data_IF_652842360238
#
_entry.id   IF_652842360238
#
_cell.length_a   1.000
_cell.length_b   1.000
_cell.length_c   1.000
_cell.angle_alpha   90.00
_cell.angle_beta   90.00
_cell.angle_gamma   90.00
#
_symmetry.space_group_name_H-M   'P 1'
#
loop_
_entity.id
_entity.type
_entity.pdbx_description
1 polymer ?
#
# COMPACT_ATOMS: atom_id res chain seq x y z
N UNK A 1 -26.19 -2.63 17.54
CA UNK A 1 -26.43 -1.28 18.04
C UNK A 1 -27.45 -0.64 18.53
N UNK A 2 -28.31 -0.88 17.69
CA UNK A 2 -29.96 -0.25 17.86
C UNK A 2 -30.36 -0.62 18.84
N UNK A 3 -30.25 -2.52 19.05
CA UNK A 3 -30.84 -2.69 19.86
C UNK A 3 -30.37 -2.77 21.22
N UNK A 4 -29.97 -2.11 21.91
CA UNK A 4 -29.33 -0.94 22.88
C UNK A 4 -27.55 -2.25 23.62
N UNK A 5 -27.16 -3.03 22.52
CA UNK A 5 -26.10 -3.98 22.66
C UNK A 5 -24.78 -3.07 22.29
N UNK A 6 -23.39 -3.03 22.97
CA UNK A 6 -22.65 -2.74 22.94
C UNK A 6 -21.93 -3.59 21.75
N UNK A 7 -21.38 -3.20 20.73
CA UNK A 7 -20.92 -4.14 19.56
C UNK A 7 -19.22 -3.20 19.17
N UNK A 8 -18.18 -4.84 19.36
CA UNK A 8 -16.95 -4.44 19.43
C UNK A 8 -16.64 -5.48 18.09
N UNK A 9 -15.71 -4.88 17.13
CA UNK A 9 -15.61 -5.32 15.74
C UNK A 9 -13.74 -5.45 15.87
N UNK A 10 -13.23 -6.63 15.69
CA UNK A 10 -12.03 -7.24 15.45
C UNK A 10 -11.49 -6.82 14.13
N UNK A 11 -10.32 -6.69 13.69
CA UNK A 11 -10.37 -6.61 12.52
C UNK A 11 -8.85 -7.22 12.44
N UNK A 12 -8.09 -7.93 11.36
CA UNK A 12 -6.92 -7.53 11.15
C UNK A 12 -5.61 -6.73 11.02
N UNK A 13 -4.49 -6.58 11.33
CA UNK A 13 -3.95 -5.35 11.58
C UNK A 13 -4.52 -4.00 11.81
N UNK A 14 -4.23 -2.71 11.60
CA UNK A 14 -5.17 -1.92 11.99
C UNK A 14 -6.03 -1.30 11.56
N UNK A 15 -7.66 -1.14 12.75
CA UNK A 15 -9.15 -0.94 11.64
C UNK A 15 -9.52 -0.35 10.67
N UNK A 16 -8.30 1.42 10.77
CA UNK A 16 -8.53 1.85 9.42
C UNK A 16 -7.55 2.18 8.60
N UNK A 17 -6.79 1.76 8.26
CA UNK A 17 -5.59 1.05 7.41
C UNK A 17 -5.71 0.79 6.21
N UNK A 18 -6.41 1.12 4.78
CA UNK A 18 -7.11 0.77 3.52
C UNK A 18 -8.14 -0.14 4.09
N UNK A 19 -9.05 0.02 5.18
CA UNK A 19 -10.27 -0.33 5.60
C UNK A 19 -11.35 0.14 5.53
N UNK A 20 -11.99 0.37 4.55
CA UNK A 20 -13.31 1.35 4.25
C UNK A 20 -14.63 1.05 5.12
N UNK A 21 -14.75 -0.53 5.38
CA UNK A 21 -15.94 -0.80 6.19
C UNK A 21 -15.88 -0.47 7.47
N UNK A 22 -14.55 -0.22 8.02
CA UNK A 22 -15.15 0.25 9.34
C UNK A 22 -14.84 1.63 9.68
N UNK A 23 -14.73 2.25 8.75
CA UNK A 23 -14.76 3.85 8.70
C UNK A 23 -16.40 3.78 8.18
N UNK A 24 -16.93 3.31 7.84
CA UNK A 24 -18.20 3.42 7.10
C UNK A 24 -19.34 2.94 8.59
N UNK A 25 -19.26 1.92 8.74
CA UNK A 25 -19.58 1.64 10.29
C UNK A 25 -19.55 2.80 11.55
N UNK A 26 -18.41 3.41 11.49
CA UNK A 26 -18.22 4.34 12.44
C UNK A 26 -18.91 5.33 12.01
N UNK A 27 -18.96 5.68 10.46
CA UNK A 27 -20.04 7.30 9.77
C UNK A 27 -21.23 7.07 10.31
N UNK A 28 -21.86 5.30 10.14
CA UNK A 28 -23.18 5.37 10.22
C UNK A 28 -23.84 5.18 11.77
N UNK A 29 -22.81 4.71 12.32
CA UNK A 29 -23.71 4.65 14.00
C UNK A 29 -23.11 5.94 14.91
N UNK A 30 -22.17 7.16 14.38
CA UNK A 30 -22.05 8.53 14.21
C UNK A 30 -23.84 9.59 14.04
N UNK A 31 -23.73 9.06 12.60
CA UNK A 31 -25.17 9.25 11.93
C UNK A 31 -26.63 8.66 12.75
N UNK A 32 -26.83 8.11 14.01
CA UNK A 32 -27.57 7.82 14.46
C UNK A 32 -27.53 8.34 15.56
N UNK A 33 -26.73 9.11 15.75
CA UNK A 33 -26.44 9.95 17.56
C UNK A 33 -25.94 8.80 18.43
N UNK A 34 -24.94 7.78 17.96
CA UNK A 34 -24.95 7.08 19.09
C UNK A 34 -23.46 7.04 18.81
N UNK A 35 -22.63 6.59 19.72
CA UNK A 35 -21.26 6.83 20.28
C UNK A 35 -20.40 5.50 19.87
N UNK A 36 -19.52 5.50 18.59
CA UNK A 36 -18.48 4.88 18.03
C UNK A 36 -16.94 5.20 17.88
N UNK A 37 -15.83 4.76 18.03
CA UNK A 37 -14.61 4.95 18.11
C UNK A 37 -13.65 3.51 17.41
N UNK A 38 -12.87 4.07 17.20
CA UNK A 38 -11.54 3.07 16.69
C UNK A 38 -10.24 3.29 17.43
N UNK A 39 -9.85 1.87 17.87
CA UNK A 39 -8.76 1.95 18.77
C UNK A 39 -7.91 1.76 17.19
N UNK A 40 -6.17 1.90 17.67
CA UNK A 40 -5.51 2.05 16.91
C UNK A 40 -5.06 0.27 16.92
N UNK A 41 -4.42 0.16 15.78
CA UNK A 41 -3.56 -0.70 15.82
C UNK A 41 -2.18 -1.19 14.86
N UNK A 42 -1.38 -2.29 14.75
CA UNK A 42 -0.54 -2.20 14.01
C UNK A 42 -0.77 -2.89 12.50
N UNK A 43 -0.61 -1.69 11.49
CA UNK A 43 -0.44 -1.79 10.15
C UNK A 43 0.40 -2.44 9.45
N UNK A 44 0.44 -3.39 8.23
CA UNK A 44 1.37 -3.35 7.35
C UNK A 44 2.22 -2.86 7.27
N UNK A 45 2.27 -1.23 7.31
CA UNK A 45 3.05 -0.14 7.14
C UNK A 45 4.10 0.12 8.23
N UNK A 46 3.40 -0.23 9.31
CA UNK A 46 4.40 0.02 9.89
C UNK A 46 5.38 -1.42 10.49
N UNK A 47 4.66 -2.48 9.77
CA UNK A 47 5.65 -3.72 9.70
C UNK A 47 6.63 -3.46 8.93
N UNK A 48 6.12 -3.07 7.59
CA UNK A 48 6.84 -2.39 6.19
C UNK A 48 8.04 -1.98 6.48
N UNK A 49 8.07 -0.91 7.36
CA UNK A 49 9.09 0.52 8.03
C UNK A 49 9.77 0.33 8.67
N UNK A 50 9.84 -0.99 9.97
CA UNK A 50 10.55 -1.73 10.60
C UNK A 50 11.48 -2.80 9.83
N UNK A 51 10.54 -3.58 8.96
CA UNK A 51 11.70 -4.88 8.23
C UNK A 51 12.62 -3.86 7.32
N UNK A 52 11.96 -3.10 6.33
CA UNK A 52 12.80 -2.67 5.38
C UNK A 52 13.73 -1.48 6.18
N UNK A 53 13.88 -0.63 7.35
CA UNK A 53 14.39 -0.19 7.91
C UNK A 53 13.93 1.41 6.96
N UNK A 54 13.04 1.71 6.46
CA UNK A 54 12.80 2.87 5.74
C UNK A 54 12.06 3.91 7.35
N UNK A 55 12.87 5.15 7.15
CA UNK A 55 12.04 6.40 7.69
C UNK A 55 11.63 7.59 6.99
N UNK A 56 10.26 7.66 7.05
CA UNK A 56 9.41 8.24 5.93
C UNK A 56 10.12 9.42 6.41
N UNK A 57 10.51 10.01 7.32
CA UNK A 57 11.12 11.30 7.25
C UNK A 57 12.61 11.81 6.91
N UNK A 58 13.22 10.96 6.34
CA UNK A 58 14.14 11.08 5.37
C UNK A 58 13.92 11.76 4.07
N UNK A 59 13.12 10.98 3.44
CA UNK A 59 13.02 11.30 1.86
C UNK A 59 11.12 11.66 1.84
N UNK A 60 10.43 11.70 2.50
CA UNK A 60 8.84 11.35 2.16
C UNK A 60 8.76 10.22 2.09
N UNK A 61 7.18 10.43 2.21
CA UNK A 61 6.59 9.47 1.71
C UNK A 61 5.31 9.17 0.81
N UNK A 62 4.86 8.42 -0.28
CA UNK A 62 3.54 8.97 -0.67
C UNK A 62 2.95 7.34 -0.78
N UNK A 63 2.06 6.84 -0.21
CA UNK A 63 0.91 5.94 -0.19
C UNK A 63 -0.23 5.32 -1.17
N UNK A 64 -0.10 4.95 -1.72
CA UNK A 64 -1.35 4.67 -2.55
C UNK A 64 -2.02 3.17 -2.84
N UNK A 65 -3.07 2.50 -2.91
CA UNK A 65 -3.96 1.44 -3.11
C UNK A 65 -3.26 1.37 -4.48
N UNK A 66 -2.85 0.16 -5.63
CA UNK A 66 -2.68 -0.32 -6.64
C UNK A 66 -3.54 0.67 -7.69
N UNK A 67 -4.80 -0.57 -7.10
CA UNK A 67 -5.95 0.23 -8.85
C UNK A 67 -6.43 1.31 -8.73
N UNK A 68 -6.44 2.20 -7.54
CA UNK A 68 -6.55 3.88 -7.32
C UNK A 68 -5.24 4.29 -7.63
N UNK A 69 -4.38 3.96 -7.32
CA UNK A 69 -2.48 4.66 -8.48
C UNK A 69 -2.81 3.84 -9.81
N UNK A 70 -3.63 3.27 -10.56
CA UNK A 70 -3.56 3.23 -11.62
C UNK A 70 -4.67 4.06 -12.75
N UNK A 71 -5.96 3.79 -11.86
CA UNK A 71 -7.32 4.48 -12.44
C UNK A 71 -7.16 6.79 -11.81
N UNK A 72 -6.07 6.50 -11.34
CA UNK A 72 -6.23 8.22 -10.85
C UNK A 72 -4.73 8.60 -11.48
N UNK A 73 -4.63 9.91 -12.35
CA UNK A 73 -3.60 10.93 -11.85
C UNK A 73 -2.98 11.48 -10.66
N UNK A 74 -2.31 10.19 -10.44
CA UNK A 74 -1.62 11.25 -9.27
C UNK A 74 -0.20 11.50 -9.23
N UNK A 75 0.19 13.00 -9.22
CA UNK A 75 1.71 13.43 -9.01
C UNK A 75 2.72 12.26 -8.57
N UNK A 76 3.70 11.62 -9.05
CA UNK A 76 4.65 10.90 -8.52
C UNK A 76 5.60 12.05 -8.20
N UNK A 77 6.33 11.89 -7.04
CA UNK A 77 7.61 12.71 -6.83
C UNK A 77 8.73 11.33 -6.27
N UNK A 78 9.45 11.60 -7.23
CA UNK A 78 10.18 10.43 -7.44
C UNK A 78 11.80 10.52 -6.28
N UNK A 79 11.72 11.45 -5.85
CA UNK A 79 12.52 12.00 -4.84
C UNK A 79 12.17 11.58 -3.64
N UNK A 80 10.55 10.93 -3.39
CA UNK A 80 9.95 10.35 -2.09
C UNK A 80 9.80 9.27 -2.34
N UNK A 81 9.71 7.60 -1.60
CA UNK A 81 9.81 6.95 -1.34
C UNK A 81 8.09 6.32 -1.82
N UNK A 82 7.98 5.58 -2.65
CA UNK A 82 6.40 5.43 -3.05
C UNK A 82 6.20 4.13 -2.50
N UNK A 83 5.14 3.63 -1.98
CA UNK A 83 4.32 2.48 -1.20
C UNK A 83 3.52 2.42 -1.81
N UNK A 84 3.07 1.07 -3.09
CA UNK A 84 1.69 0.65 -3.29
C UNK A 84 1.15 -0.76 -3.21
N UNK A 85 0.38 -0.73 -2.63
CA UNK A 85 -0.54 -1.73 -1.40
C UNK A 85 -1.11 -2.36 -2.87
N UNK A 86 -0.95 -3.68 -2.24
CA UNK A 86 -2.04 -5.06 -2.90
C UNK A 86 -1.63 -4.86 -4.15
N UNK A 87 -0.73 -4.83 -4.81
CA UNK A 87 0.31 -4.91 -6.23
C UNK A 87 -0.57 -6.63 -6.64
N UNK A 88 -1.27 -7.61 -6.44
CA UNK A 88 -1.70 -8.57 -6.47
C UNK A 88 -3.38 -8.32 -7.35
N UNK A 89 -3.66 -7.04 -6.58
CA UNK A 89 -4.56 -7.15 -7.14
C UNK A 89 -4.87 -5.40 -8.01
N UNK A 90 -3.45 -5.30 -8.55
CA UNK A 90 -3.88 -3.98 -9.38
C UNK A 90 -4.60 -4.27 -10.52
N UNK A 91 -5.49 -3.37 -11.15
CA UNK A 91 -5.77 -3.20 -11.72
C UNK A 91 -7.72 -3.67 -12.24
N UNK A 92 -7.83 -4.69 -11.00
CA UNK A 92 -9.04 -5.21 -10.10
C UNK A 92 -9.97 -4.29 -9.58
N UNK A 93 -11.03 -3.92 -10.43
CA UNK A 93 -12.19 -2.94 -9.85
C UNK A 93 -13.14 -3.54 -9.03
N UNK A 94 -13.10 -4.72 -9.27
CA UNK A 94 -14.38 -5.64 -9.10
C UNK A 94 -14.21 -6.29 -7.86
N UNK A 95 -12.81 -6.83 -7.09
CA UNK A 95 -12.89 -7.70 -6.16
C UNK A 95 -13.17 -9.52 -6.71
N UNK A 96 -13.74 -9.68 -7.82
CA UNK A 96 -13.77 -10.67 -8.59
C UNK A 96 -13.09 -11.58 -9.05
N UNK A 97 -13.04 -12.73 -8.66
CA UNK A 97 -12.50 -14.51 -8.56
C UNK A 97 -10.85 -13.60 -10.04
N UNK A 98 -9.68 -13.09 -9.62
CA UNK A 98 -8.34 -13.13 -10.19
C UNK A 98 -8.18 -14.15 -10.96
N UNK A 99 -8.12 -13.72 -11.89
CA UNK A 99 -6.82 -14.80 -13.07
C UNK A 99 -5.44 -14.71 -12.77
N UNK A 100 -4.99 -14.86 -13.10
CA UNK A 100 -3.25 -14.89 -13.21
C UNK A 100 -2.82 -13.90 -14.03
N UNK A 101 -3.78 -13.85 -15.52
CA UNK A 101 -3.74 -12.83 -16.36
C UNK A 101 -4.08 -11.49 -15.68
N UNK A 102 -4.84 -10.89 -15.29
CA UNK A 102 -5.08 -9.68 -14.67
C UNK A 102 -4.14 -8.74 -13.59
N UNK A 103 -3.54 -10.02 -13.18
CA UNK A 103 -2.19 -9.25 -12.21
C UNK A 103 -1.26 -8.69 -12.96
N UNK A 104 -0.63 -9.57 -14.21
CA UNK A 104 -0.06 -9.39 -15.27
C UNK A 104 -0.40 -8.09 -16.22
N UNK A 105 -1.76 -7.72 -16.49
CA UNK A 105 -1.93 -6.55 -16.78
C UNK A 105 -1.58 -5.66 -16.05
N UNK A 106 -1.84 -5.31 -14.74
CA UNK A 106 -1.93 -4.28 -13.63
C UNK A 106 -0.47 -4.00 -12.98
N UNK A 107 0.71 -4.91 -13.38
CA UNK A 107 1.99 -5.01 -12.72
C UNK A 107 2.51 -4.36 -14.01
N UNK A 108 2.04 -4.42 -15.74
CA UNK A 108 2.59 -4.12 -16.98
C UNK A 108 2.10 -2.54 -16.77
N UNK A 109 1.28 -1.99 -16.56
CA UNK A 109 0.57 -0.86 -16.51
C UNK A 109 1.00 -0.01 -15.14
N UNK A 110 1.73 -0.61 -14.19
CA UNK A 110 2.33 -0.08 -13.05
C UNK A 110 3.73 -0.01 -13.68
N UNK A 111 4.33 -0.85 -14.11
CA UNK A 111 5.74 -0.99 -14.65
C UNK A 111 6.11 0.53 -15.55
N UNK A 112 4.58 0.69 -16.73
CA UNK A 112 4.65 1.52 -17.79
C UNK A 112 4.83 3.09 -16.99
N UNK A 113 3.75 3.00 -15.98
CA UNK A 113 3.66 4.25 -15.48
C UNK A 113 4.89 4.88 -14.69
N UNK A 114 5.72 3.81 -13.86
CA UNK A 114 6.87 3.99 -13.27
C UNK A 114 8.41 4.01 -14.12
N UNK A 115 8.20 3.74 -15.11
CA UNK A 115 9.20 4.37 -15.77
C UNK A 115 9.11 5.69 -16.63
N UNK A 116 7.78 6.37 -16.51
CA UNK A 116 7.80 7.64 -17.12
C UNK A 116 8.62 8.52 -15.72
N UNK A 117 9.40 8.07 -14.38
CA UNK A 117 9.94 8.73 -13.55
C UNK A 117 11.31 8.26 -13.15
N UNK A 118 11.56 6.51 -13.48
CA UNK A 118 12.08 5.74 -12.76
C UNK A 118 13.26 5.37 -13.88
N UNK A 119 14.12 4.96 -14.03
CA UNK A 119 15.25 4.17 -14.87
C UNK A 119 14.94 3.30 -14.60
N UNK A 120 14.96 1.72 -15.76
CA UNK A 120 14.48 1.01 -15.85
C UNK A 120 15.28 0.11 -14.73
N UNK A 121 16.81 0.23 -14.82
CA UNK A 121 17.54 -0.44 -13.72
C UNK A 121 17.31 0.10 -12.31
N UNK A 122 16.27 0.14 -11.65
CA UNK A 122 15.84 1.27 -10.77
C UNK A 122 15.33 -0.28 -9.94
N UNK A 123 15.75 -0.41 -8.70
CA UNK A 123 15.59 -1.23 -7.50
C UNK A 123 14.56 -1.35 -7.22
N UNK A 124 13.48 -1.75 -7.05
CA UNK A 124 11.96 -1.77 -6.45
C UNK A 124 12.19 -3.44 -5.34
N UNK A 125 11.01 -3.11 -4.38
CA UNK A 125 10.82 -3.99 -3.50
C UNK A 125 9.78 -4.47 -3.19
N UNK A 126 9.59 -6.17 -3.47
CA UNK A 126 8.05 -6.75 -3.44
C UNK A 126 7.83 -7.11 -1.67
N UNK A 127 7.43 -6.46 -1.19
CA UNK A 127 7.11 -7.07 0.41
C UNK A 127 5.94 -7.40 0.72
N UNK A 128 6.06 -8.30 1.86
CA UNK A 128 4.72 -9.38 2.16
C UNK A 128 5.10 -9.06 3.80
N UNK A 129 4.38 -8.70 4.75
CA UNK A 129 4.69 -8.39 6.24
C UNK A 129 4.47 -10.11 6.69
N UNK A 130 4.99 -10.29 7.39
CA UNK A 130 4.48 -11.68 8.45
C UNK A 130 3.53 -11.77 8.78
N UNK A 131 2.74 -12.83 8.83
CA UNK A 131 2.02 -13.42 9.26
C UNK A 131 1.55 -13.53 10.49
N UNK A 132 2.81 -14.34 10.82
CA UNK A 132 3.15 -15.03 12.80
C UNK A 132 4.30 -14.08 13.05
N UNK A 133 4.92 -13.60 14.74
CA UNK A 133 6.08 -13.54 14.82
C UNK A 133 7.19 -14.43 14.91
N UNK A 134 6.81 -15.92 14.38
CA UNK A 134 7.62 -16.90 14.11
C UNK A 134 8.54 -16.54 12.75
N UNK A 135 7.10 -16.04 11.61
CA UNK A 135 7.78 -16.27 10.18
C UNK A 135 8.57 -15.13 9.80
N UNK A 136 9.77 -14.81 8.91
CA UNK A 136 9.83 -13.75 8.23
C UNK A 136 9.65 -13.10 7.20
N UNK A 137 9.06 -11.69 7.05
CA UNK A 137 8.40 -11.29 6.11
C UNK A 137 9.57 -11.09 4.58
N UNK A 138 8.47 -11.72 3.68
CA UNK A 138 8.99 -11.94 2.92
C UNK A 138 9.55 -10.42 1.55
N UNK A 139 10.59 -10.41 1.51
CA UNK A 139 11.63 -9.34 0.78
C UNK A 139 11.95 -10.05 -0.49
N UNK A 140 11.47 -9.53 -1.40
CA UNK A 140 12.20 -9.57 -2.85
C UNK A 140 12.32 -8.32 -3.72
N UNK A 141 13.47 -8.30 -3.91
CA UNK A 141 14.04 -7.16 -4.98
C UNK A 141 13.68 -7.55 -5.91
N UNK A 142 13.80 -6.62 -7.18
CA UNK A 142 13.13 -6.90 -8.66
C UNK A 142 13.46 -5.49 -9.35
N UNK A 143 14.24 -5.36 -10.60
CA UNK A 143 14.28 -4.35 -11.44
C UNK A 143 13.19 -3.88 -11.58
N UNK A 144 12.75 -2.42 -12.23
CA UNK A 144 11.81 -1.89 -12.77
C UNK A 144 11.38 -2.24 -14.13
N UNK A 145 12.84 -2.61 -14.78
CA UNK A 145 12.21 -3.57 -16.09
C UNK A 145 11.77 -4.96 -16.07
N UNK A 146 12.09 -5.62 -15.04
CA UNK A 146 11.47 -7.26 -14.50
C UNK A 146 10.11 -7.02 -13.62
N UNK A 147 9.55 -5.97 -13.46
CA UNK A 147 8.42 -5.84 -12.57
C UNK A 147 7.29 -6.23 -13.10
N UNK A 148 6.94 -6.42 -14.32
CA UNK A 148 6.07 -7.35 -15.46
C UNK A 148 6.21 -8.58 -15.22
N UNK A 149 7.26 -9.27 -14.91
CA UNK A 149 6.81 -10.60 -15.07
C UNK A 149 7.07 -11.36 -13.07
N UNK A 150 7.38 -10.41 -12.52
CA UNK A 150 7.32 -10.56 -11.04
C UNK A 150 5.32 -11.34 -10.38
N UNK A 151 5.42 -12.21 -9.65
CA UNK A 151 4.50 -12.53 -9.06
C UNK A 151 3.67 -12.29 -7.84
N UNK A 152 3.32 -11.40 -7.49
CA UNK A 152 2.86 -11.29 -6.41
C UNK A 152 2.19 -12.12 -5.77
N UNK A 153 1.57 -12.40 -4.58
CA UNK A 153 0.19 -12.51 -3.67
C UNK A 153 -0.93 -11.85 -3.36
N UNK A 154 -1.79 -11.44 -3.11
CA UNK A 154 -2.89 -10.32 -2.97
C UNK A 154 -2.77 -9.33 -1.71
N UNK A 155 -1.73 -9.78 -1.48
CA UNK A 155 -1.31 -8.91 0.67
C UNK A 155 0.38 -8.41 -0.48
N UNK A 156 1.02 -9.10 -1.32
CA UNK A 156 1.82 -8.50 -1.26
C UNK A 156 1.94 -6.32 -1.99
N UNK A 157 3.17 -5.84 -1.54
CA UNK A 157 3.27 -4.80 -1.43
C UNK A 157 4.30 -4.09 -2.34
N UNK A 158 4.27 -3.18 -3.03
CA UNK A 158 5.52 -2.33 -3.68
C UNK A 158 6.07 -0.98 -3.29
N UNK A 159 7.36 -1.40 -3.17
CA UNK A 159 8.23 -0.22 -2.52
C UNK A 159 8.88 0.22 -3.68
N UNK A 160 9.16 1.36 -3.92
CA UNK A 160 9.55 2.11 -4.72
C UNK A 160 10.32 2.91 -4.31
N UNK A 161 11.62 2.48 -3.84
CA UNK A 161 13.05 3.77 -3.29
C UNK A 161 12.91 4.67 -3.98
N UNK A 162 13.09 6.06 -3.09
CA UNK A 162 14.01 7.36 -3.51
C UNK A 162 14.78 7.51 -4.38
N UNK A 163 14.83 8.08 -5.76
CA UNK A 163 16.05 8.27 -6.87
C UNK A 163 17.33 9.17 -6.00
N UNK A 164 16.80 9.22 -4.20
CA UNK A 164 17.93 10.46 -3.44
C UNK A 164 17.42 11.23 -2.99
N UNK A 165 18.17 12.58 -2.17
CA UNK A 165 17.86 13.74 -1.93
C UNK A 165 17.91 14.89 -2.86
N UNK A 166 16.60 15.06 -2.96
CA UNK A 166 16.23 16.17 -3.66
C UNK A 166 17.18 17.70 -3.21
N UNK A 167 17.66 18.51 -4.51
CA UNK A 167 18.72 19.52 -4.58
C UNK A 167 17.73 20.15 -2.94
N UNK A 168 18.77 21.02 -2.43
CA UNK A 168 18.24 21.95 -1.48
C UNK A 168 17.99 23.55 -2.14
N UNK A 169 16.90 23.76 -1.44
CA UNK A 169 16.94 25.65 -2.23
C UNK A 169 17.85 26.72 -1.23
N UNK A 170 19.10 26.52 -2.38
CA UNK A 170 20.12 27.38 -1.74
C UNK A 170 19.25 29.27 -1.13
N UNK A 171 18.07 29.44 -1.69
CA UNK A 171 17.48 30.83 -1.33
C UNK A 171 16.15 30.78 0.29
N UNK A 172 16.72 30.41 0.81
CA UNK A 172 16.02 29.91 1.92
C UNK A 172 16.64 29.65 3.09
#
# INVERSE_FOLDING_TARGET
VTSGQNVCAAFYGHPGVFVTPSHEAIRRVKALGLNAHMLPGVSAEDCLIADLGIDPSRYGCQSYEASQFLFRDYRIDPYMTQIIWQIGLAGEATMRVLNANHCQSGLTMLADILSEHYPGDHELIIYEAATLPICEPKIQKVLLCELKHAKPTLISTLVVPSLGMPVYRQDR
#
